data_IF_688909447285
#
_entry.id   IF_688909447285
#
_cell.length_a   1.000
_cell.length_b   1.000
_cell.length_c   1.000
_cell.angle_alpha   90.00
_cell.angle_beta   90.00
_cell.angle_gamma   90.00
#
_symmetry.space_group_name_H-M   'P 1'
#
loop_
_entity.id
_entity.type
_entity.pdbx_description
1 polymer ?
#
# COMPACT_ATOMS: atom_id res chain seq x y z
N UNK A 1 11.64 2.46 2.95
CA UNK A 1 11.61 3.82 3.21
C UNK A 1 12.47 4.53 4.36
N UNK A 2 13.27 5.49 4.05
CA UNK A 2 13.90 5.66 5.20
C UNK A 2 13.06 6.83 6.39
N UNK A 3 13.56 6.74 7.30
CA UNK A 3 13.00 7.98 8.46
C UNK A 3 12.10 9.29 7.79
N UNK A 4 13.28 9.96 6.88
CA UNK A 4 12.64 11.27 6.24
C UNK A 4 11.97 11.13 5.73
N UNK A 5 11.98 9.75 4.81
CA UNK A 5 10.68 9.32 3.93
C UNK A 5 9.35 9.16 4.48
N UNK A 6 9.48 8.73 5.83
CA UNK A 6 8.24 8.29 6.53
C UNK A 6 7.61 9.82 7.28
N UNK A 7 8.40 10.26 7.76
CA UNK A 7 8.40 11.54 8.40
C UNK A 7 7.17 12.53 7.46
N UNK A 8 7.73 12.86 5.91
CA UNK A 8 7.26 13.48 5.06
C UNK A 8 6.09 13.32 5.11
N UNK A 9 5.35 12.08 5.55
CA UNK A 9 4.08 11.17 5.35
C UNK A 9 3.11 12.21 6.58
N UNK A 10 3.59 12.68 7.28
CA UNK A 10 2.63 13.16 8.31
C UNK A 10 1.97 14.56 7.79
N UNK A 11 0.28 14.44 8.21
CA UNK A 11 -0.24 15.55 7.76
C UNK A 11 -0.47 15.67 6.05
N UNK A 12 -0.61 14.30 5.61
CA UNK A 12 -0.32 13.83 3.76
C UNK A 12 -1.66 13.04 3.81
N UNK A 13 -2.56 13.13 2.76
CA UNK A 13 -3.42 12.12 2.49
C UNK A 13 -2.84 11.29 1.98
N UNK A 14 -3.19 9.56 2.10
CA UNK A 14 -2.32 8.81 1.73
C UNK A 14 -2.93 8.18 0.66
N UNK A 15 -2.20 7.43 -0.32
CA UNK A 15 -3.19 6.14 -1.41
C UNK A 15 -2.25 4.96 -1.11
N UNK A 16 -2.61 3.73 -0.63
CA UNK A 16 -2.16 3.09 -0.94
C UNK A 16 -2.50 2.01 -1.80
N UNK A 17 -1.38 1.51 -3.17
CA UNK A 17 -1.74 0.18 -4.42
C UNK A 17 -0.76 -0.80 -3.94
N UNK A 18 -1.96 -2.26 -3.91
CA UNK A 18 -1.70 -3.57 -4.25
C UNK A 18 -1.83 -4.07 -5.78
N UNK A 19 -0.61 -4.25 -6.74
CA UNK A 19 -0.32 -3.90 -7.63
C UNK A 19 -0.71 -5.95 -7.71
N UNK A 20 -1.86 -6.01 -8.41
CA UNK A 20 -2.11 -7.57 -8.96
C UNK A 20 -1.91 -7.58 -10.82
N UNK A 21 -1.45 -8.61 -11.37
CA UNK A 21 -1.57 -8.64 -12.73
C UNK A 21 -2.82 -8.69 -13.40
N UNK A 22 -3.79 -8.69 -13.06
CA UNK A 22 -5.04 -8.66 -13.05
C UNK A 22 -6.00 -7.51 -12.47
N UNK A 23 -5.44 -6.74 -11.55
CA UNK A 23 -6.48 -6.06 -10.39
C UNK A 23 -5.38 -5.56 -10.10
N UNK A 24 -5.67 -4.14 -9.29
CA UNK A 24 -4.93 -2.90 -8.42
C UNK A 24 -5.87 -2.89 -7.48
N UNK A 25 -5.45 -2.97 -6.36
CA UNK A 25 -6.25 -2.94 -5.35
C UNK A 25 -5.84 -1.36 -4.50
N UNK A 26 -6.74 -0.86 -4.27
CA UNK A 26 -6.20 0.71 -3.88
C UNK A 26 -7.34 1.08 -2.90
N UNK A 27 -6.44 1.84 -1.72
CA UNK A 27 -6.98 2.18 -0.46
C UNK A 27 -6.31 3.79 -0.19
N UNK A 28 -7.03 4.14 0.52
CA UNK A 28 -6.92 5.78 1.00
C UNK A 28 -6.95 6.23 2.60
N UNK A 29 -6.03 6.97 3.00
CA UNK A 29 -6.22 7.83 4.23
C UNK A 29 -6.41 9.36 4.52
N UNK A 30 -7.15 9.77 4.86
CA UNK A 30 -6.73 11.27 5.11
C UNK A 30 -5.64 11.62 5.68
N UNK A 31 -5.11 12.96 5.69
CA UNK A 31 -4.29 13.44 6.11
C UNK A 31 -4.06 13.60 7.88
N UNK A 32 -5.00 13.18 8.46
CA UNK A 32 -4.70 12.94 10.07
C UNK A 32 -4.96 11.29 10.38
N UNK A 33 -4.34 10.80 9.53
CA UNK A 33 -4.12 9.04 9.13
C UNK A 33 -5.42 8.43 10.29
N UNK A 34 -6.60 8.64 10.01
CA UNK A 34 -8.01 8.23 11.22
C UNK A 34 -8.69 6.90 10.46
N UNK A 35 -8.95 7.85 9.34
CA UNK A 35 -9.97 6.67 8.33
C UNK A 35 -9.58 5.86 6.95
N UNK A 36 -9.07 4.85 7.46
CA UNK A 36 -8.56 4.21 6.16
C UNK A 36 -9.71 3.34 5.43
N UNK A 37 -9.66 4.01 4.11
CA UNK A 37 -11.00 3.30 3.56
C UNK A 37 -10.79 3.14 2.40
N UNK A 38 -11.09 1.57 1.57
CA UNK A 38 -11.03 0.99 0.71
C UNK A 38 -11.65 1.53 -0.64
N UNK A 39 -11.24 1.29 -2.11
CA UNK A 39 -11.68 1.83 -3.42
C UNK A 39 -12.10 0.45 -4.17
N UNK A 40 -12.83 0.41 -4.93
CA UNK A 40 -13.07 -0.20 -5.71
C UNK A 40 -11.84 -0.72 -6.61
N UNK A 41 -11.55 -1.98 -6.63
CA UNK A 41 -10.43 -2.40 -7.37
C UNK A 41 -10.21 -2.05 -8.79
N UNK A 42 -9.02 -1.67 -9.50
CA UNK A 42 -9.25 -0.99 -10.76
C UNK A 42 -8.23 -2.03 -11.81
N UNK A 43 -9.30 -2.15 -13.13
CA UNK A 43 -8.50 -3.65 -13.82
C UNK A 43 -7.33 -3.32 -14.35
N UNK A 44 -6.44 -4.02 -14.37
CA UNK A 44 -5.41 -3.48 -14.96
C UNK A 44 -5.08 -4.24 -16.61
N UNK A 45 -5.04 -3.41 -16.83
CA UNK A 45 -5.59 -3.31 -18.74
C UNK A 45 -4.99 -2.11 -19.12
N UNK A 46 -5.39 -1.84 -20.13
CA UNK A 46 -4.65 -0.58 -20.99
C UNK A 46 -5.92 0.21 -20.51
N UNK A 47 -4.39 1.54 -20.57
CA UNK A 47 -5.29 3.07 -19.53
C UNK A 47 -5.24 2.61 -17.96
N UNK A 48 -4.42 1.76 -17.65
CA UNK A 48 -5.10 1.58 -16.16
C UNK A 48 -4.08 3.20 -15.18
N UNK A 49 -3.62 3.70 -16.28
CA UNK A 49 -2.34 4.42 -15.45
C UNK A 49 -3.36 5.48 -15.11
N UNK A 50 -4.67 6.01 -16.14
CA UNK A 50 -5.19 7.42 -16.24
C UNK A 50 -6.12 7.01 -15.38
N UNK A 51 -6.59 5.81 -15.52
CA UNK A 51 -7.85 5.80 -14.33
C UNK A 51 -7.14 5.48 -12.78
N UNK A 52 -6.04 5.40 -12.76
CA UNK A 52 -5.29 5.97 -10.97
C UNK A 52 -5.01 7.18 -10.69
N UNK A 53 -4.72 8.05 -11.95
CA UNK A 53 -4.18 9.40 -12.21
C UNK A 53 -5.98 10.17 -11.67
N UNK A 54 -6.82 9.86 -12.36
CA UNK A 54 -8.06 10.06 -12.45
C UNK A 54 -8.90 9.77 -10.61
N UNK A 55 -8.14 8.79 -10.15
CA UNK A 55 -8.24 8.18 -9.17
C UNK A 55 -7.98 9.29 -7.87
N UNK A 56 -6.33 9.16 -8.07
CA UNK A 56 -5.72 10.03 -7.39
C UNK A 56 -6.15 10.90 -6.86
N UNK A 57 -6.90 12.00 -7.78
CA UNK A 57 -7.23 13.20 -8.19
C UNK A 57 -8.61 13.73 -7.60
N UNK A 58 -9.92 12.51 -7.52
CA UNK A 58 -10.86 12.55 -7.62
C UNK A 58 -10.09 12.17 -5.53
N UNK A 59 -9.77 11.54 -5.01
CA UNK A 59 -9.77 11.35 -3.68
C UNK A 59 -8.66 12.50 -3.20
N UNK A 60 -8.21 13.31 -3.85
CA UNK A 60 -7.18 14.12 -3.51
C UNK A 60 -5.75 13.83 -2.73
N UNK A 61 -5.17 12.50 -3.01
CA UNK A 61 -4.05 11.91 -2.93
C UNK A 61 -2.79 13.11 -2.80
N UNK A 62 -2.07 13.32 -1.77
CA UNK A 62 -1.11 13.71 -1.89
C UNK A 62 0.52 12.75 -2.20
N UNK A 63 0.49 11.76 -1.26
CA UNK A 63 1.25 10.43 -1.11
C UNK A 63 0.57 9.21 -2.20
N UNK A 64 1.25 8.52 -2.91
CA UNK A 64 1.41 7.14 -2.90
C UNK A 64 2.06 5.90 -2.42
N UNK A 65 2.15 4.94 -1.94
CA UNK A 65 2.67 4.03 -1.35
C UNK A 65 2.31 2.54 -2.47
N UNK A 66 3.45 1.80 -2.81
CA UNK A 66 3.38 0.95 -3.38
C UNK A 66 4.03 -0.18 -2.61
N UNK A 67 2.95 -1.38 -2.90
CA UNK A 67 3.36 -2.45 -1.88
C UNK A 67 4.06 -3.38 -2.77
N UNK A 68 5.41 -4.01 -2.22
CA UNK A 68 6.59 -4.42 -2.89
C UNK A 68 7.09 -6.02 -2.22
N UNK A 69 6.52 -7.63 -2.85
CA UNK A 69 7.33 -7.98 -1.70
C UNK A 69 9.10 -7.80 -1.95
N UNK A 70 9.59 -7.83 -0.76
CA UNK A 70 11.16 -7.69 -0.80
C UNK A 70 11.84 -9.15 -0.24
N UNK A 71 10.81 -9.82 0.06
CA UNK A 71 11.45 -11.69 0.92
C UNK A 71 10.81 -12.99 0.10
N UNK A 72 11.92 -13.15 -1.20
CA UNK A 72 12.21 -14.52 -0.79
C UNK A 72 12.73 -15.07 -1.74
N UNK A 73 13.98 -16.12 -1.70
CA UNK A 73 14.58 -17.30 -2.90
C UNK A 73 14.98 -16.20 -4.15
N UNK A 74 15.79 -17.01 -4.55
CA UNK A 74 16.48 -16.78 -5.99
C UNK A 74 16.02 -16.77 -7.35
N UNK A 75 14.25 -17.16 -6.86
CA UNK A 75 13.50 -18.08 -8.17
C UNK A 75 12.16 -17.11 -8.30
N UNK A 76 12.13 -15.65 -7.76
CA UNK A 76 10.62 -14.59 -7.92
C UNK A 76 11.04 -13.37 -8.90
N UNK A 77 12.07 -13.72 -9.61
CA UNK A 77 12.48 -12.06 -10.58
C UNK A 77 11.26 -11.83 -12.17
N UNK A 78 10.26 -12.33 -12.47
CA UNK A 78 9.01 -12.14 -13.25
C UNK A 78 8.29 -11.21 -12.78
N UNK A 79 7.53 -11.72 -11.39
CA UNK A 79 6.48 -10.47 -10.90
C UNK A 79 7.28 -9.56 -10.17
N UNK A 80 8.15 -9.02 -9.81
CA UNK A 80 9.06 -8.26 -9.16
C UNK A 80 9.54 -7.69 -10.44
N UNK A 81 9.96 -7.60 -11.33
CA UNK A 81 10.39 -6.96 -12.71
C UNK A 81 9.12 -5.89 -13.23
N UNK A 82 7.96 -6.60 -12.96
CA UNK A 82 6.82 -6.25 -13.53
C UNK A 82 6.09 -5.20 -12.63
N UNK A 83 6.48 -5.39 -11.17
CA UNK A 83 6.19 -4.22 -10.08
C UNK A 83 6.71 -3.49 -10.52
N UNK A 84 8.16 -3.48 -10.71
CA UNK A 84 9.07 -2.59 -11.11
C UNK A 84 8.86 -1.82 -12.48
N UNK A 85 8.22 -2.31 -13.30
CA UNK A 85 7.89 -1.46 -14.40
C UNK A 85 6.70 -0.82 -14.62
N UNK A 86 5.51 -1.40 -13.54
CA UNK A 86 4.46 -0.91 -13.05
C UNK A 86 5.11 0.87 -12.27
N UNK A 87 5.60 1.02 -11.38
CA UNK A 87 5.80 2.06 -10.26
C UNK A 87 6.98 2.84 -11.17
N UNK A 88 7.70 2.10 -12.15
CA UNK A 88 8.39 3.42 -13.00
C UNK A 88 7.22 4.39 -13.24
N UNK A 89 6.19 3.10 -14.52
CA UNK A 89 5.31 3.93 -15.30
C UNK A 89 4.31 4.98 -14.25
N UNK A 90 3.78 4.42 -13.11
CA UNK A 90 3.90 4.95 -12.58
C UNK A 90 3.86 6.46 -12.10
N UNK A 91 5.16 6.34 -11.86
CA UNK A 91 5.88 7.80 -11.55
C UNK A 91 6.33 8.82 -12.93
N UNK A 92 6.25 8.36 -13.82
CA UNK A 92 6.23 8.88 -15.24
C UNK A 92 4.69 9.59 -15.11
N UNK A 93 3.56 9.14 -14.92
CA UNK A 93 2.25 9.79 -15.21
C UNK A 93 1.87 10.69 -13.77
N UNK A 94 2.20 10.46 -12.90
CA UNK A 94 1.99 11.68 -11.78
C UNK A 94 2.77 12.39 -11.01
N UNK A 95 2.88 13.44 -10.89
CA UNK A 95 3.88 14.21 -10.63
C UNK A 95 3.84 14.17 -8.74
N UNK A 96 2.85 13.12 -8.07
CA UNK A 96 2.70 12.65 -7.17
C UNK A 96 4.32 11.68 -6.47
N UNK A 97 4.43 12.33 -4.79
CA UNK A 97 5.72 11.19 -4.27
C UNK A 97 5.32 9.69 -4.58
N UNK A 98 5.50 8.81 -4.92
CA UNK A 98 5.54 7.43 -5.06
C UNK A 98 6.78 6.71 -4.05
N UNK A 99 6.53 5.90 -2.90
CA UNK A 99 6.85 5.06 -2.06
C UNK A 99 7.05 3.43 -2.14
N UNK A 100 7.62 3.44 -2.22
CA UNK A 100 7.70 1.54 -2.09
C UNK A 100 7.79 1.09 -0.97
N UNK A 101 6.88 0.40 -0.35
CA UNK A 101 6.61 0.02 0.85
C UNK A 101 7.05 -1.75 1.10
N UNK A 102 7.50 -2.48 1.60
CA UNK A 102 7.77 -4.07 1.74
C UNK A 102 6.75 -4.64 1.94
N UNK A 103 6.22 -5.56 1.67
CA UNK A 103 4.91 -6.59 2.23
C UNK A 103 5.59 -7.31 3.45
N UNK A 104 6.60 -7.19 3.75
CA UNK A 104 7.31 -7.40 5.71
C UNK A 104 7.15 -6.42 6.04
N UNK A 105 6.56 -5.02 6.20
CA UNK A 105 6.39 -3.93 7.26
C UNK A 105 5.47 -4.33 8.56
N UNK A 106 5.52 -5.84 8.97
CA UNK A 106 5.04 -5.68 10.15
C UNK A 106 6.42 -6.11 11.06
N UNK A 107 6.35 -5.50 12.23
CA UNK A 107 7.74 -6.07 12.97
C UNK A 107 7.35 -7.40 13.63
N UNK A 108 8.38 -7.92 13.79
CA UNK A 108 7.91 -9.51 14.45
C UNK A 108 7.31 -9.26 15.58
N UNK A 109 6.99 -8.38 16.53
CA UNK A 109 6.40 -8.29 17.38
C UNK A 109 4.57 -7.85 17.07
N UNK A 110 4.28 -7.55 15.69
CA UNK A 110 3.27 -7.16 15.38
C UNK A 110 2.42 -8.96 14.07
N UNK A 111 3.45 -9.13 13.99
CA UNK A 111 3.18 -11.01 13.30
C UNK A 111 2.95 -11.79 14.37
N UNK A 112 3.45 -11.56 15.75
CA UNK A 112 3.39 -12.42 17.01
C UNK A 112 1.81 -12.25 17.25
N UNK A 113 1.56 -10.25 18.10
CA UNK A 113 -0.32 -10.15 18.30
C UNK A 113 -0.79 -10.80 17.13
N UNK A 114 -0.88 -11.14 15.85
CA UNK A 114 -1.23 -11.36 14.75
C UNK A 114 -1.60 -13.08 15.12
N UNK A 115 -0.37 -13.85 15.56
CA UNK A 115 -0.73 -14.93 15.72
C UNK A 115 -1.27 -15.16 17.63
N UNK A 116 -0.70 -14.33 17.98
CA UNK A 116 -1.71 -14.47 19.27
C UNK A 116 -3.28 -14.36 19.46
N UNK A 117 -3.79 -12.90 18.73
CA UNK A 117 -5.13 -12.78 18.50
C UNK A 117 -5.95 -13.92 18.22
N UNK A 118 -5.43 -15.19 17.50
CA UNK A 118 -6.37 -16.50 17.15
C UNK A 118 -6.95 -16.28 15.39
N UNK A 119 -6.54 -15.70 14.95
CA UNK A 119 -6.63 -15.33 13.48
C UNK A 119 -6.44 -16.38 12.70
N UNK A 120 -6.53 -17.54 13.28
CA UNK A 120 -6.35 -19.12 12.31
C UNK A 120 -7.40 -19.14 10.95
N UNK A 121 -6.93 -18.88 10.06
CA UNK A 121 -7.54 -19.36 8.92
C UNK A 121 -8.73 -19.92 8.80
N UNK A 122 -9.59 -19.12 8.32
CA UNK A 122 -11.20 -18.93 7.76
C UNK A 122 -10.55 -18.73 5.98
N UNK A 123 -9.96 -19.92 5.65
CA UNK A 123 -10.27 -20.56 4.03
C UNK A 123 -10.95 -19.71 3.25
N UNK A 124 -11.14 -18.95 1.83
CA UNK A 124 -11.35 -19.30 0.57
C UNK A 124 -12.91 -19.13 0.62
N UNK A 125 -13.58 -18.11 1.01
CA UNK A 125 -14.33 -17.51 0.65
C UNK A 125 -14.32 -15.65 0.54
N UNK A 126 -14.80 -15.60 -1.03
CA UNK A 126 -14.55 -13.96 -1.50
C UNK A 126 -13.38 -13.72 -1.62
N UNK A 127 -13.00 -14.34 -2.94
CA UNK A 127 -11.05 -14.03 -3.54
C UNK A 127 -11.73 -12.32 -3.68
N UNK A 128 -12.15 -11.68 -3.92
CA UNK A 128 -12.41 -10.21 -4.24
C UNK A 128 -12.70 -9.45 -3.22
N UNK A 129 -12.71 -9.58 -1.49
CA UNK A 129 -12.53 -9.43 -0.89
C UNK A 129 -11.58 -9.05 -0.12
N UNK A 130 -10.52 -9.96 -0.26
CA UNK A 130 -8.85 -9.92 0.07
C UNK A 130 -8.49 -9.07 -1.11
N UNK A 131 -8.81 -9.00 -2.06
CA UNK A 131 -8.23 -7.86 -3.58
C UNK A 131 -8.38 -6.96 -2.64
N UNK A 132 -9.17 -6.42 -2.34
CA UNK A 132 -9.61 -5.02 -1.57
C UNK A 132 -8.87 -4.40 -0.17
N UNK A 133 -8.67 -5.33 0.51
CA UNK A 133 -7.95 -5.70 1.59
C UNK A 133 -6.87 -4.82 1.56
N UNK A 134 -5.65 -5.82 0.91
CA UNK A 134 -4.37 -5.52 0.81
C UNK A 134 -4.03 -4.02 0.56
N UNK A 135 -4.27 -3.42 -0.13
CA UNK A 135 -3.97 -1.92 -0.22
C UNK A 135 -3.82 -1.25 1.24
N UNK A 136 -5.28 -1.69 2.06
CA UNK A 136 -5.90 -1.10 3.21
C UNK A 136 -4.79 -1.68 4.74
N UNK A 137 -4.31 -2.91 4.11
CA UNK A 137 -3.21 -2.89 5.36
C UNK A 137 -1.54 -1.88 5.00
N UNK A 138 -1.40 -1.91 3.97
CA UNK A 138 -0.38 -1.63 3.88
C UNK A 138 -0.30 -0.35 4.56
N UNK A 139 -1.38 0.74 4.09
CA UNK A 139 -1.53 1.59 4.32
C UNK A 139 -1.71 1.72 6.43
N UNK A 140 -2.46 1.25 6.38
CA UNK A 140 -1.94 0.92 8.26
C UNK A 140 -0.72 0.51 8.42
N UNK A 141 -0.21 -0.38 8.03
CA UNK A 141 1.13 -0.49 8.77
C UNK A 141 2.35 0.68 8.76
N UNK A 142 2.03 1.56 7.53
CA UNK A 142 2.90 2.56 6.93
C UNK A 142 2.51 3.22 8.25
N UNK A 143 0.75 3.73 8.39
CA UNK A 143 0.75 4.80 9.49
C UNK A 143 1.30 4.67 10.92
N UNK A 144 1.01 3.08 10.97
CA UNK A 144 1.80 2.70 12.53
C UNK A 144 2.80 2.74 12.98
N UNK A 145 3.71 2.60 11.32
CA UNK A 145 4.98 3.48 11.51
C UNK A 145 5.31 4.42 11.87
N UNK A 146 4.80 5.40 10.59
CA UNK A 146 4.93 7.21 11.19
C UNK A 146 4.87 7.08 12.32
N UNK A 147 3.62 7.00 13.82
CA UNK A 147 3.24 7.34 14.50
C UNK A 147 4.27 6.51 15.44
N UNK A 148 5.17 5.39 15.35
CA UNK A 148 5.95 5.12 16.25
C UNK A 148 6.99 5.86 16.28
N UNK A 149 7.06 6.18 15.40
CA UNK A 149 8.60 7.57 14.86
C UNK A 149 8.59 9.05 15.45
N UNK A 150 6.97 9.48 14.99
CA UNK A 150 6.91 10.66 15.87
C UNK A 150 6.71 10.58 17.23
N UNK A 151 7.25 12.11 17.83
CA UNK A 151 7.12 11.77 19.12
C UNK A 151 5.87 11.95 19.43
N UNK A 152 5.05 11.73 20.58
CA UNK A 152 3.79 12.16 21.25
C UNK A 152 4.12 12.89 22.10
N UNK A 153 3.87 14.10 21.84
CA UNK A 153 3.49 15.36 22.29
C UNK A 153 3.04 14.72 23.67
N UNK A 154 3.67 14.99 24.85
CA UNK A 154 3.00 14.83 25.99
C UNK A 154 1.96 15.38 26.91
#
# INVERSE_FOLDING_TARGET
MTRDELLSLNGKRLCAIDFGMRRIGVAVCDEMHIVVSTRPVVDNTPGVMDRLVQQFAQDRTEVVLVGVPRHHDDRTTPIIETIERFVTELRMHTSLPVYEVDEAFSTKEARSIMVATGVKKKKRQTKGVKDQMAAAVILRDAIQEVRSITPQNL
#
